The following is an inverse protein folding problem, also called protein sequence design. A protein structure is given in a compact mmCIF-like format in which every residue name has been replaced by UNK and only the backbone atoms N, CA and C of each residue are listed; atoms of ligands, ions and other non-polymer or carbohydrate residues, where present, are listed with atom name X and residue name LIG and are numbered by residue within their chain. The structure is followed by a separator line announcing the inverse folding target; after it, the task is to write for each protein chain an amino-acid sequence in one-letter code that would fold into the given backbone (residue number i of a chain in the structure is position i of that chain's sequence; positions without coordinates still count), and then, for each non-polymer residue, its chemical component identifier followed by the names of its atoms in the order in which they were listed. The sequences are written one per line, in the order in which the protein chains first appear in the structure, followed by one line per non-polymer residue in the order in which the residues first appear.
data_IF_355741635397
#
_entry.id   IF_355741635397
#
_cell.length_a   1.000
_cell.length_b   1.000
_cell.length_c   1.000
_cell.angle_alpha   90.00
_cell.angle_beta   90.00
_cell.angle_gamma   90.00
#
_symmetry.space_group_name_H-M   'P 1'
#
loop_
_entity.id
_entity.type
_entity.pdbx_description
1 polymer ?
#
# COMPACT_ATOMS: atom_id res chain seq x y z
N UNK A 1 1.34 -43.20 -23.75
CA UNK A 1 2.52 -42.70 -23.20
C UNK A 1 2.18 -42.11 -21.73
N UNK A 2 3.15 -42.60 -20.74
CA UNK A 2 2.72 -42.21 -19.28
C UNK A 2 3.43 -41.13 -18.69
N UNK A 3 3.07 -39.56 -18.39
CA UNK A 3 3.61 -38.49 -17.59
C UNK A 3 4.27 -39.15 -16.82
N UNK A 4 6.05 -38.76 -16.75
CA UNK A 4 6.40 -38.92 -15.05
C UNK A 4 6.52 -37.10 -14.42
N UNK A 5 5.43 -37.65 -13.16
CA UNK A 5 5.19 -35.73 -12.56
C UNK A 5 6.44 -36.01 -11.71
N UNK A 6 7.38 -35.15 -12.13
CA UNK A 6 8.49 -34.31 -11.58
C UNK A 6 8.04 -33.74 -10.22
N UNK A 7 8.10 -34.06 -9.33
CA UNK A 7 8.13 -32.77 -8.04
C UNK A 7 9.26 -32.58 -7.67
N UNK A 8 8.92 -30.56 -7.79
CA UNK A 8 10.50 -30.04 -7.00
C UNK A 8 9.81 -29.47 -5.61
N UNK A 9 10.52 -30.02 -4.70
CA UNK A 9 10.70 -29.41 -3.30
C UNK A 9 11.37 -27.94 -3.36
N UNK A 10 10.64 -27.05 -3.33
CA UNK A 10 11.53 -25.56 -2.55
C UNK A 10 12.36 -26.00 -1.45
N UNK A 11 13.53 -25.88 -1.24
CA UNK A 11 14.09 -25.82 -0.13
C UNK A 11 14.32 -24.49 -0.06
N UNK A 12 14.43 -24.28 1.39
CA UNK A 12 14.54 -22.80 2.19
C UNK A 12 15.61 -23.10 3.27
N UNK A 13 15.96 -21.67 3.05
CA UNK A 13 17.40 -21.69 4.35
C UNK A 13 16.40 -21.49 5.44
N UNK A 14 16.70 -21.85 6.57
CA UNK A 14 16.70 -21.27 7.95
C UNK A 14 18.02 -20.74 8.33
N UNK A 15 17.68 -19.13 9.13
CA UNK A 15 18.51 -18.86 9.47
C UNK A 15 18.40 -18.86 11.33
N UNK A 16 18.84 -19.22 12.29
CA UNK A 16 19.22 -19.00 13.56
C UNK A 16 19.92 -18.10 14.29
N UNK A 17 19.33 -17.11 14.31
CA UNK A 17 20.24 -15.95 15.09
C UNK A 17 20.40 -16.09 16.78
N UNK A 18 21.48 -16.55 17.74
CA UNK A 18 21.88 -16.39 18.52
C UNK A 18 22.13 -15.01 19.26
N UNK A 19 22.24 -14.48 20.96
CA UNK A 19 22.62 -13.44 21.63
C UNK A 19 23.71 -13.17 21.35
N UNK A 20 24.63 -13.92 20.83
CA UNK A 20 26.07 -13.21 21.11
C UNK A 20 26.44 -12.75 19.52
N UNK A 21 25.19 -13.50 18.67
CA UNK A 21 25.47 -12.41 17.36
C UNK A 21 26.00 -13.64 16.33
N UNK A 22 26.22 -14.66 16.85
CA UNK A 22 26.27 -15.99 15.42
C UNK A 22 24.93 -16.58 14.96
N UNK A 23 25.24 -16.72 14.14
CA UNK A 23 24.19 -17.31 13.17
C UNK A 23 24.57 -18.41 12.80
N UNK A 24 23.82 -19.74 12.60
CA UNK A 24 23.79 -20.86 11.96
C UNK A 24 22.34 -20.67 10.75
N UNK A 25 22.90 -21.56 9.44
CA UNK A 25 21.87 -22.01 8.37
C UNK A 25 21.53 -23.10 8.14
N UNK A 26 20.37 -23.88 8.57
CA UNK A 26 19.80 -25.20 7.94
C UNK A 26 19.13 -25.04 6.76
N UNK A 27 19.48 -26.13 5.91
CA UNK A 27 18.52 -26.42 4.48
C UNK A 27 17.27 -27.76 5.34
N UNK A 28 16.06 -26.59 5.48
CA UNK A 28 14.93 -27.50 5.79
C UNK A 28 14.50 -28.00 4.32
N UNK A 29 14.19 -29.21 3.60
CA UNK A 29 13.51 -29.70 2.95
C UNK A 29 11.86 -29.57 3.52
N UNK A 30 10.95 -28.48 2.96
CA UNK A 30 9.66 -28.69 3.57
C UNK A 30 8.97 -29.63 2.40
N UNK A 31 8.21 -30.58 2.96
CA UNK A 31 7.82 -31.25 2.39
C UNK A 31 5.82 -30.69 2.31
N UNK A 32 5.68 -29.84 0.99
CA UNK A 32 5.19 -29.18 0.52
C UNK A 32 3.78 -30.33 0.51
N UNK A 33 2.85 -31.04 1.57
CA UNK A 33 2.01 -31.42 1.39
C UNK A 33 1.18 -30.56 0.17
N UNK A 34 0.30 -31.36 -0.58
CA UNK A 34 -0.23 -30.74 -1.78
C UNK A 34 -1.82 -30.46 -0.74
N UNK A 35 -2.20 -29.19 0.05
CA UNK A 35 -2.82 -28.98 0.43
C UNK A 35 -3.79 -28.41 -0.75
N UNK A 36 -4.95 -29.66 -1.10
CA UNK A 36 -5.42 -29.25 -2.02
C UNK A 36 -6.03 -27.81 -2.13
N UNK A 37 -5.61 -27.19 -3.33
CA UNK A 37 -5.89 -25.79 -3.63
C UNK A 37 -7.25 -25.80 -4.28
N UNK A 38 -8.13 -25.53 -2.99
CA UNK A 38 -9.97 -26.01 -3.04
C UNK A 38 -9.96 -24.31 -4.29
N UNK A 39 -10.70 -24.74 -4.89
CA UNK A 39 -11.21 -24.51 -6.36
C UNK A 39 -12.48 -23.07 -5.89
N UNK A 40 -12.25 -22.23 -6.36
CA UNK A 40 -13.15 -20.78 -6.30
C UNK A 40 -14.34 -21.44 -7.00
N UNK A 41 -15.34 -21.27 -5.99
CA UNK A 41 -16.65 -21.17 -6.76
C UNK A 41 -16.69 -20.57 -7.86
N UNK A 42 -17.66 -20.25 -8.37
CA UNK A 42 -18.27 -19.28 -9.38
C UNK A 42 -18.63 -17.91 -8.43
N UNK A 43 -19.04 -18.21 -7.62
CA UNK A 43 -20.07 -17.58 -6.56
C UNK A 43 -19.06 -16.52 -5.74
N UNK A 44 -18.07 -17.47 -5.47
CA UNK A 44 -16.92 -16.90 -4.41
C UNK A 44 -16.34 -15.44 -5.18
N UNK A 45 -15.87 -16.12 -6.96
CA UNK A 45 -15.27 -15.33 -7.52
C UNK A 45 -15.97 -13.99 -8.14
N UNK A 46 -17.47 -14.41 -8.04
CA UNK A 46 -17.77 -13.16 -7.93
C UNK A 46 -18.24 -11.94 -6.92
N UNK A 47 -17.97 -12.73 -5.58
CA UNK A 47 -18.05 -11.84 -4.39
C UNK A 47 -16.79 -11.17 -4.27
N UNK A 48 -16.06 -11.58 -4.72
CA UNK A 48 -14.78 -11.20 -4.93
C UNK A 48 -14.69 -9.89 -6.08
N UNK A 49 -15.18 -10.07 -6.92
CA UNK A 49 -15.30 -9.09 -7.98
C UNK A 49 -16.06 -8.02 -7.79
N UNK A 50 -17.52 -8.05 -7.13
CA UNK A 50 -17.96 -7.33 -6.18
C UNK A 50 -17.50 -6.61 -5.09
N UNK A 51 -16.40 -7.18 -4.25
CA UNK A 51 -15.73 -6.49 -3.70
C UNK A 51 -14.65 -5.52 -4.01
N UNK A 52 -14.06 -6.20 -5.38
CA UNK A 52 -13.04 -5.30 -5.81
C UNK A 52 -13.65 -3.88 -6.40
N UNK A 53 -14.99 -3.96 -7.12
CA UNK A 53 -15.65 -3.13 -7.63
C UNK A 53 -15.89 -1.87 -6.54
N UNK A 54 -16.13 -2.23 -4.98
CA UNK A 54 -16.39 -1.40 -4.00
C UNK A 54 -15.81 -1.03 -3.23
N UNK A 55 -14.22 -1.78 -3.47
CA UNK A 55 -12.87 -1.00 -3.42
C UNK A 55 -12.50 0.42 -4.43
N UNK A 56 -12.60 -0.19 -5.66
CA UNK A 56 -12.02 0.62 -7.14
C UNK A 56 -13.18 1.94 -6.74
N UNK A 57 -14.47 2.28 -5.97
CA UNK A 57 -15.39 3.37 -5.78
C UNK A 57 -14.88 3.92 -5.19
N UNK A 58 -14.56 3.20 -3.30
CA UNK A 58 -14.06 4.47 -2.64
C UNK A 58 -13.06 4.75 -2.57
N UNK A 59 -12.10 4.37 -3.40
CA UNK A 59 -10.44 5.06 -3.70
C UNK A 59 -10.62 6.16 -4.04
N UNK A 60 -11.76 5.93 -5.49
CA UNK A 60 -11.87 7.16 -6.50
C UNK A 60 -12.55 8.70 -5.31
N UNK A 61 -13.46 8.06 -4.56
CA UNK A 61 -13.84 8.80 -3.29
C UNK A 61 -12.94 9.70 -2.50
N UNK A 62 -11.84 8.76 -1.94
CA UNK A 62 -10.55 9.23 -1.28
C UNK A 62 -9.70 10.37 -1.89
N UNK A 63 -9.30 10.05 -2.95
CA UNK A 63 -9.14 10.27 -4.61
C UNK A 63 -9.37 11.81 -4.28
N UNK A 64 -10.35 12.39 -4.40
CA UNK A 64 -11.33 13.66 -4.94
C UNK A 64 -11.66 13.89 -3.61
N UNK A 65 -11.60 13.40 -2.63
CA UNK A 65 -11.70 14.15 -1.20
C UNK A 65 -10.35 14.87 -1.04
N UNK A 66 -9.15 14.49 -0.74
CA UNK A 66 -7.53 14.31 -1.22
C UNK A 66 -7.55 15.56 -1.71
N UNK A 67 -7.75 15.85 -2.92
CA UNK A 67 -8.02 16.70 -3.97
C UNK A 67 -8.55 17.91 -3.42
N UNK A 68 -10.02 17.83 -3.12
CA UNK A 68 -10.84 18.94 -2.31
C UNK A 68 -10.36 19.92 -1.39
N UNK A 69 -9.40 18.71 -0.25
CA UNK A 69 -8.48 19.52 0.87
C UNK A 69 -7.59 20.57 0.35
N UNK A 70 -6.70 19.85 -0.63
CA UNK A 70 -5.39 19.76 -0.91
C UNK A 70 -6.23 21.52 -2.14
N UNK A 71 -6.76 21.59 -2.69
CA UNK A 71 -7.45 23.08 -3.34
C UNK A 71 -7.65 24.05 -1.98
N UNK A 72 -8.28 23.31 -1.16
CA UNK A 72 -8.82 24.47 0.31
C UNK A 72 -7.40 25.34 0.72
N UNK A 73 -6.55 24.26 1.33
CA UNK A 73 -4.95 24.53 2.21
C UNK A 73 -4.66 25.53 0.55
N UNK A 74 -4.35 25.20 -0.14
CA UNK A 74 -3.88 26.51 -1.32
C UNK A 74 -4.48 28.02 -1.07
N UNK A 75 -5.92 27.35 -1.02
CA UNK A 75 -6.60 28.67 -0.98
C UNK A 75 -6.83 29.74 0.30
N UNK A 76 -6.19 28.89 1.22
CA UNK A 76 -5.90 29.36 2.44
C UNK A 76 -4.96 29.86 2.55
N UNK A 77 -3.77 29.20 2.12
CA UNK A 77 -2.54 29.62 1.99
C UNK A 77 -2.47 31.05 1.42
N UNK A 78 -2.80 30.87 0.47
CA UNK A 78 -2.67 32.43 -0.51
C UNK A 78 -3.51 33.83 0.05
N UNK A 79 -4.61 33.44 0.88
CA UNK A 79 -5.03 34.35 1.30
C UNK A 79 -4.50 35.09 2.80
N UNK A 80 -3.41 34.03 3.59
CA UNK A 80 -2.72 34.94 4.21
C UNK A 80 -1.79 35.34 4.30
N UNK A 81 -0.57 34.65 2.48
CA UNK A 81 0.29 35.49 2.33
C UNK A 81 -0.12 36.71 1.55
N UNK A 82 -1.24 37.21 0.84
CA UNK A 82 -1.91 38.33 0.63
C UNK A 82 -1.94 39.42 1.70
N UNK A 83 -2.65 38.48 2.51
CA UNK A 83 -3.04 39.24 4.06
C UNK A 83 -1.44 40.15 4.76
N UNK A 84 -0.84 39.13 4.90
CA UNK A 84 1.02 39.77 5.29
C UNK A 84 1.23 40.92 4.41
N UNK A 85 1.37 40.65 3.00
CA UNK A 85 1.81 41.59 2.17
C UNK A 85 1.35 43.26 2.09
N UNK A 86 -0.28 42.99 2.13
CA UNK A 86 -1.34 43.84 2.67
C UNK A 86 -0.66 44.94 3.39
N UNK A 87 0.06 44.26 4.94
CA UNK A 87 -0.13 44.94 6.38
C UNK A 87 1.77 45.21 5.74
N UNK A 88 2.55 44.59 5.04
CA UNK A 88 3.53 45.11 5.02
C UNK A 88 3.77 46.53 4.11
N UNK A 89 2.95 46.60 3.25
CA UNK A 89 3.11 47.71 2.21
C UNK A 89 2.02 48.53 3.14
N UNK A 90 1.36 48.72 3.89
CA UNK A 90 0.73 49.77 4.75
C UNK A 90 1.70 50.19 5.82
N UNK A 91 2.51 49.21 5.80
CA UNK A 91 3.33 49.67 7.01
C UNK A 91 4.49 50.25 6.12
N UNK A 92 5.34 50.32 5.16
CA UNK A 92 6.27 51.29 4.18
C UNK A 92 5.16 52.22 3.84
N UNK A 93 3.87 52.16 3.64
CA UNK A 93 3.70 53.47 3.24
C UNK A 93 3.20 54.58 4.55
N UNK A 94 3.09 54.23 5.53
CA UNK A 94 3.36 55.10 6.65
C UNK A 94 4.82 55.50 7.32
N UNK A 95 5.89 55.20 6.62
CA UNK A 95 6.93 55.64 6.38
C UNK A 95 7.71 55.97 5.73
N UNK A 96 7.01 56.44 4.42
CA UNK A 96 7.10 57.01 3.49
C UNK A 96 6.22 58.72 3.62
#
# INVERSE_FOLDING_TARGET
MSAKRVSFAPQHERITLYDDGSCETEKEDLKISNIGKKALSKEDKKAILEEIESFEERQIQLVDSIGGIKDEAQRETHFIEIHKLKIAIDALKMKL
#
